data_IF_073665425624
#
_entry.id   IF_073665425624
#
_cell.length_a   1.000
_cell.length_b   1.000
_cell.length_c   1.000
_cell.angle_alpha   90.00
_cell.angle_beta   90.00
_cell.angle_gamma   90.00
#
_symmetry.space_group_name_H-M   'P 1'
#
loop_
_entity.id
_entity.type
_entity.pdbx_description
1 polymer ?
#
# COMPACT_ATOMS: atom_id res chain seq x y z
N UNK A 1 10.28 -1.36 -22.86
CA UNK A 1 8.97 -1.74 -23.65
C UNK A 1 8.24 -3.04 -22.74
N UNK A 2 8.01 -2.64 -21.37
CA UNK A 2 7.41 -3.49 -20.45
C UNK A 2 5.99 -3.58 -20.71
N UNK A 3 5.28 -4.80 -20.99
CA UNK A 3 3.94 -4.32 -21.08
C UNK A 3 3.24 -4.59 -19.57
N UNK A 4 2.89 -3.03 -19.44
CA UNK A 4 1.73 -2.67 -17.98
C UNK A 4 0.67 -3.66 -18.59
N UNK A 5 0.57 -4.77 -18.51
CA UNK A 5 -0.75 -5.38 -18.30
C UNK A 5 -1.59 -4.34 -18.27
N UNK A 6 -2.41 -4.25 -18.82
CA UNK A 6 -4.07 -3.31 -19.29
C UNK A 6 -4.90 -4.14 -17.85
N UNK A 7 -5.37 -3.09 -16.99
CA UNK A 7 -6.02 -3.91 -15.70
C UNK A 7 -7.44 -3.48 -16.42
N UNK A 8 -7.91 -4.46 -17.85
CA UNK A 8 -9.17 -4.32 -18.05
C UNK A 8 -10.02 -4.69 -17.49
N UNK A 9 -10.63 -4.19 -16.43
CA UNK A 9 -12.48 -4.11 -16.59
C UNK A 9 -12.69 -3.39 -15.48
N UNK A 10 -12.65 -1.49 -16.32
CA UNK A 10 -13.42 -0.57 -15.45
C UNK A 10 -15.03 -0.99 -15.33
N UNK A 11 -15.54 -1.77 -15.40
CA UNK A 11 -16.92 -1.80 -15.49
C UNK A 11 -17.40 -2.96 -14.55
N UNK A 12 -16.40 -3.50 -13.74
CA UNK A 12 -16.70 -5.06 -12.81
C UNK A 12 -16.84 -4.57 -11.61
N UNK A 13 -18.25 -3.76 -10.96
CA UNK A 13 -18.79 -3.84 -9.94
C UNK A 13 -18.66 -4.87 -8.54
N UNK A 14 -17.50 -4.62 -8.04
CA UNK A 14 -16.95 -5.69 -7.09
C UNK A 14 -17.82 -5.81 -5.65
N UNK A 15 -18.68 -6.75 -5.36
CA UNK A 15 -19.22 -6.72 -3.87
C UNK A 15 -18.28 -7.22 -2.96
N UNK A 16 -18.47 -6.87 -1.97
CA UNK A 16 -17.79 -7.27 -0.28
C UNK A 16 -18.86 -8.25 0.34
N UNK A 17 -19.43 -8.80 0.54
CA UNK A 17 -19.52 -9.98 1.44
C UNK A 17 -18.69 -10.14 2.88
N UNK A 18 -19.62 -10.03 4.06
CA UNK A 18 -18.70 -10.21 5.20
C UNK A 18 -20.26 -10.66 5.96
N UNK A 19 -20.11 -12.03 6.94
CA UNK A 19 -21.16 -11.98 8.15
C UNK A 19 -20.27 -11.14 9.46
N UNK A 20 -20.95 -10.68 9.89
CA UNK A 20 -20.81 -10.37 11.45
C UNK A 20 -21.79 -10.72 12.59
N UNK A 21 -21.57 -10.60 13.68
CA UNK A 21 -22.49 -11.11 14.66
C UNK A 21 -23.34 -9.82 14.71
N UNK A 22 -24.50 -10.30 15.54
CA UNK A 22 -25.40 -8.68 16.17
C UNK A 22 -24.43 -7.69 16.79
N UNK A 23 -24.01 -8.40 17.94
CA UNK A 23 -23.37 -7.40 18.33
C UNK A 23 -22.38 -6.20 18.00
N UNK A 24 -21.44 -6.88 16.77
CA UNK A 24 -20.64 -6.57 16.18
C UNK A 24 -21.44 -5.31 15.27
N UNK A 25 -22.49 -5.86 14.63
CA UNK A 25 -23.51 -5.27 13.82
C UNK A 25 -23.99 -4.03 14.45
N UNK A 26 -24.63 -3.85 15.86
CA UNK A 26 -24.71 -2.69 16.40
C UNK A 26 -23.88 -1.97 16.41
N UNK A 27 -22.27 -2.16 16.98
CA UNK A 27 -21.79 -1.17 17.01
C UNK A 27 -21.17 -0.45 15.71
N UNK A 28 -21.05 -1.41 14.75
CA UNK A 28 -20.79 -0.83 13.54
C UNK A 28 -21.89 0.38 13.01
N UNK A 29 -23.49 0.10 13.42
CA UNK A 29 -24.38 1.00 12.80
C UNK A 29 -24.14 2.43 13.83
N UNK A 30 -24.24 1.92 15.09
CA UNK A 30 -23.51 2.85 16.07
C UNK A 30 -22.45 4.07 15.17
N UNK A 31 -21.62 3.39 15.02
CA UNK A 31 -20.60 4.35 14.30
C UNK A 31 -20.57 5.06 13.21
N UNK A 32 -21.37 4.30 12.34
CA UNK A 32 -22.24 4.74 10.86
C UNK A 32 -22.72 5.96 11.16
N UNK A 33 -23.81 5.67 12.11
CA UNK A 33 -24.81 6.80 12.71
C UNK A 33 -24.25 8.57 13.19
N UNK A 34 -23.04 8.02 14.19
CA UNK A 34 -21.87 8.86 14.18
C UNK A 34 -21.12 9.54 13.54
N UNK A 35 -21.05 8.99 12.72
CA UNK A 35 -20.33 9.41 11.33
C UNK A 35 -21.81 9.78 10.01
N UNK A 36 -22.79 10.28 10.33
CA UNK A 36 -23.71 10.94 9.50
C UNK A 36 -23.76 9.93 7.98
N UNK A 37 -23.05 8.44 8.34
CA UNK A 37 -23.35 7.64 6.85
C UNK A 37 -24.31 6.56 6.95
N UNK A 38 -24.51 6.03 6.24
CA UNK A 38 -25.13 4.54 6.02
C UNK A 38 -23.92 3.47 6.91
N UNK A 39 -24.49 2.39 7.22
CA UNK A 39 -23.53 1.10 7.51
C UNK A 39 -23.06 0.50 6.46
N UNK A 40 -23.50 0.70 5.31
CA UNK A 40 -22.65 0.33 3.96
C UNK A 40 -21.32 1.43 3.71
N UNK A 41 -22.10 2.32 3.94
CA UNK A 41 -20.93 3.36 3.47
C UNK A 41 -19.93 3.41 4.28
N UNK A 42 -20.18 3.31 5.77
CA UNK A 42 -19.66 3.78 6.39
C UNK A 42 -18.03 2.05 6.60
N UNK A 43 -18.87 0.81 6.43
CA UNK A 43 -17.92 -0.26 6.66
C UNK A 43 -17.20 -0.15 5.12
N UNK A 44 -17.44 0.63 3.83
CA UNK A 44 -16.48 0.51 2.51
C UNK A 44 -15.37 1.86 3.22
N UNK A 45 -15.98 2.46 3.49
CA UNK A 45 -14.76 3.67 3.71
C UNK A 45 -13.94 3.17 5.14
N UNK A 46 -14.50 2.67 6.47
CA UNK A 46 -13.58 2.25 7.32
C UNK A 46 -12.67 1.47 6.85
N UNK A 47 -13.30 -0.03 5.83
CA UNK A 47 -12.09 -1.04 5.20
C UNK A 47 -11.24 -0.30 4.23
N UNK A 48 -11.18 1.11 3.60
CA UNK A 48 -10.49 1.72 2.32
C UNK A 48 -9.32 2.32 3.39
N UNK A 49 -10.05 2.96 4.62
CA UNK A 49 -8.86 3.52 5.24
C UNK A 49 -8.14 2.87 6.11
N UNK A 50 -8.29 1.64 6.80
CA UNK A 50 -7.64 0.68 7.30
C UNK A 50 -6.72 -0.25 6.03
N UNK A 51 -6.86 0.00 4.99
CA UNK A 51 -6.42 -0.81 3.52
C UNK A 51 -5.38 0.44 3.75
N UNK A 52 -5.68 1.63 2.94
CA UNK A 52 -4.74 2.39 3.24
C UNK A 52 -3.48 2.62 4.30
N UNK A 53 -3.91 2.64 5.51
CA UNK A 53 -3.11 2.71 6.34
C UNK A 53 -2.16 1.20 6.87
N UNK A 54 -2.71 0.36 6.24
CA UNK A 54 -1.52 -0.91 5.86
C UNK A 54 -0.42 -0.93 4.68
N UNK A 55 -0.64 -0.22 3.40
CA UNK A 55 -0.19 -0.35 2.84
C UNK A 55 1.02 1.05 2.93
N UNK A 56 0.59 2.04 3.47
CA UNK A 56 1.55 3.03 3.72
C UNK A 56 2.69 2.79 4.91
N UNK A 57 2.26 1.75 5.85
CA UNK A 57 3.29 1.34 7.15
C UNK A 57 4.24 0.19 6.08
N UNK A 58 4.13 -0.42 5.31
CA UNK A 58 4.54 -1.58 4.31
C UNK A 58 5.38 -0.77 3.12
N UNK A 59 4.95 0.29 2.77
CA UNK A 59 5.97 1.23 1.99
C UNK A 59 7.03 2.08 2.45
N UNK A 60 6.62 2.27 3.75
CA UNK A 60 7.32 3.14 4.88
C UNK A 60 8.85 2.09 5.41
N UNK A 61 8.25 0.97 5.73
CA UNK A 61 9.42 -0.24 6.32
C UNK A 61 10.08 -0.41 4.88
N UNK A 62 9.34 -0.68 3.35
CA UNK A 62 10.05 -1.11 2.10
C UNK A 62 11.37 0.28 2.10
N UNK A 63 10.91 1.70 2.20
CA UNK A 63 12.01 2.74 1.93
C UNK A 63 13.21 2.51 2.64
N UNK A 64 12.62 2.24 4.02
CA UNK A 64 13.75 2.36 5.10
C UNK A 64 14.95 1.37 4.55
N UNK A 65 14.42 0.26 4.35
CA UNK A 65 15.08 -0.80 3.74
C UNK A 65 16.26 -0.49 2.87
N UNK A 66 15.46 -0.14 1.68
CA UNK A 66 15.84 0.17 0.62
C UNK A 66 17.14 1.76 0.87
N UNK A 67 16.68 2.40 2.22
CA UNK A 67 17.87 3.27 1.91
C UNK A 67 19.21 2.66 2.74
N UNK A 68 18.74 1.56 3.56
CA UNK A 68 19.81 0.89 4.51
C UNK A 68 20.70 0.18 3.64
N UNK A 69 20.24 -0.57 2.29
CA UNK A 69 20.74 -0.96 1.27
C UNK A 69 21.79 -0.26 0.43
N UNK A 70 21.43 0.90 -0.06
CA UNK A 70 21.76 1.77 -0.83
C UNK A 70 22.95 2.67 -0.10
N UNK A 71 22.84 3.12 1.12
CA UNK A 71 23.82 3.15 1.82
C UNK A 71 24.88 2.42 2.02
N UNK A 72 24.66 1.02 2.32
CA UNK A 72 25.66 0.30 2.74
C UNK A 72 26.67 0.01 1.19
N UNK A 73 25.22 -0.03 0.11
CA UNK A 73 26.31 -0.01 -1.02
C UNK A 73 27.13 1.20 -1.84
N UNK A 74 26.59 2.52 -1.10
CA UNK A 74 27.44 3.50 -1.13
C UNK A 74 28.66 3.93 -0.27
N UNK A 75 28.38 3.19 0.90
CA UNK A 75 29.63 3.15 1.91
C UNK A 75 30.74 2.01 1.38
N UNK A 76 30.50 0.65 0.32
CA UNK A 76 31.01 -0.06 -0.12
C UNK A 76 31.98 0.46 -1.42
N UNK A 77 31.19 1.21 -2.40
CA UNK A 77 31.59 1.92 -3.20
C UNK A 77 32.94 2.61 -2.74
N UNK A 78 32.65 3.68 -1.50
CA UNK A 78 33.64 4.50 -1.03
C UNK A 78 34.56 4.32 -0.23
N UNK A 79 34.61 2.67 -0.03
CA UNK A 79 35.83 1.98 0.69
C UNK A 79 36.69 1.00 -0.70
N UNK A 80 36.31 0.49 -1.48
CA UNK A 80 36.27 0.09 -2.47
C UNK A 80 35.80 0.96 -3.79
N UNK A 81 37.18 1.54 -4.40
CA UNK A 81 36.35 2.70 -5.66
C UNK A 81 36.19 1.19 -6.79
N UNK A 82 35.44 0.99 -7.06
CA UNK A 82 34.91 -0.38 -8.44
C UNK A 82 35.86 0.77 -9.55
N UNK A 83 36.68 -0.21 -9.96
CA UNK A 83 37.65 0.34 -11.20
C UNK A 83 36.91 0.71 -12.46
N UNK A 84 37.12 1.73 -12.84
CA UNK A 84 36.10 2.36 -13.94
C UNK A 84 35.71 1.28 -15.24
N UNK A 85 34.65 0.94 -15.49
CA UNK A 85 33.91 0.21 -16.33
C UNK A 85 34.31 1.25 -17.59
N UNK A 86 34.75 0.59 -18.34
CA UNK A 86 35.63 1.72 -20.14
C UNK A 86 34.20 1.97 -20.52
N UNK A 87 33.29 1.94 -20.40
CA UNK A 87 31.85 2.99 -20.80
C UNK A 87 31.34 4.11 -19.66
N UNK A 88 32.00 4.61 -18.65
CA UNK A 88 32.04 5.36 -18.50
C UNK A 88 32.63 6.57 -19.12
N UNK A 89 33.53 6.55 -20.03
CA UNK A 89 33.99 7.41 -20.48
C UNK A 89 33.77 7.69 -22.04
N UNK A 90 32.81 8.41 -22.27
CA UNK A 90 32.41 9.11 -23.22
C UNK A 90 31.29 10.55 -23.65
#
# INVERSE_FOLDING_TARGET
MAKHARVDDASGRGRITARVSAEKQEVLRLAADLSGSTLSQFVVQSALSAAQQVIERAEFIHAIKLSIAESKKLFALLGEPATPDESQNR
#
